data_IF_708777916935
#
_entry.id   IF_708777916935
#
_cell.length_a   1.000
_cell.length_b   1.000
_cell.length_c   1.000
_cell.angle_alpha   90.00
_cell.angle_beta   90.00
_cell.angle_gamma   90.00
#
_symmetry.space_group_name_H-M   'P 1'
#
loop_
_entity.id
_entity.type
_entity.pdbx_description
1 polymer ?
#
# COMPACT_ATOMS: atom_id res chain seq x y z
N UNK A 1 -2.36 9.00 12.25
CA UNK A 1 -2.68 8.15 11.24
C UNK A 1 -1.48 7.81 9.99
N UNK A 2 -1.03 7.09 9.43
CA UNK A 2 -0.98 6.99 8.22
C UNK A 2 -0.85 5.36 7.85
N UNK A 3 -0.64 5.74 6.43
CA UNK A 3 -0.63 4.14 5.57
C UNK A 3 1.04 4.52 4.91
N UNK A 4 1.49 3.52 5.09
CA UNK A 4 2.64 3.39 4.31
C UNK A 4 2.57 1.92 3.31
N UNK A 5 3.21 2.15 1.89
CA UNK A 5 3.04 1.25 1.19
C UNK A 5 4.85 0.63 0.66
N UNK A 6 4.85 -0.53 0.85
CA UNK A 6 6.43 -0.95 0.74
C UNK A 6 6.46 -1.39 -0.68
N UNK A 7 6.87 -1.12 -1.35
CA UNK A 7 7.57 -2.20 -2.80
C UNK A 7 8.77 -3.40 -2.39
N UNK A 8 8.62 -4.43 -3.04
CA UNK A 8 9.49 -5.03 -2.86
C UNK A 8 9.89 -5.98 -4.47
N UNK A 9 11.18 -6.23 -4.76
CA UNK A 9 11.40 -6.75 -6.10
C UNK A 9 11.99 -7.70 -5.98
N UNK A 10 11.39 -9.32 -6.19
CA UNK A 10 12.15 -10.08 -6.32
C UNK A 10 12.66 -10.62 -4.56
N UNK A 11 11.60 -10.20 -3.76
CA UNK A 11 11.81 -10.61 -2.34
C UNK A 11 13.28 -9.85 -1.20
N UNK A 12 13.26 -8.59 -2.46
CA UNK A 12 13.81 -7.39 -1.59
C UNK A 12 13.82 -6.44 -1.87
N UNK A 13 13.43 -5.67 -0.79
CA UNK A 13 13.12 -4.43 -0.30
C UNK A 13 13.64 -3.57 -1.76
N UNK A 14 12.78 -2.93 -2.25
CA UNK A 14 12.92 -1.36 -3.43
C UNK A 14 12.53 -0.54 -3.04
N UNK A 15 11.63 0.23 -2.77
CA UNK A 15 11.20 1.24 -1.97
C UNK A 15 9.79 1.40 -0.86
N UNK A 16 10.01 2.42 -0.27
CA UNK A 16 8.60 2.66 0.25
C UNK A 16 8.29 3.68 0.84
N UNK A 17 7.05 4.35 0.51
CA UNK A 17 6.51 5.61 0.80
C UNK A 17 7.44 6.32 2.32
N UNK A 18 7.63 7.94 1.79
CA UNK A 18 7.71 8.14 3.07
C UNK A 18 6.47 8.30 3.89
N UNK A 19 6.86 8.59 5.35
CA UNK A 19 6.23 8.60 6.52
C UNK A 19 5.13 9.78 6.75
N UNK A 20 4.07 9.49 6.86
CA UNK A 20 3.31 9.88 6.93
C UNK A 20 2.75 11.55 5.65
N UNK A 21 2.81 10.63 4.83
CA UNK A 21 2.90 10.80 2.91
C UNK A 21 1.32 10.62 2.45
N UNK A 22 0.86 9.73 2.94
CA UNK A 22 -0.51 9.31 2.71
C UNK A 22 -1.30 9.01 4.26
N UNK A 23 -2.35 9.93 4.20
CA UNK A 23 -3.16 10.26 5.37
C UNK A 23 -4.30 9.85 5.65
N UNK A 24 -4.64 9.77 4.45
CA UNK A 24 -6.59 9.37 4.26
C UNK A 24 -6.50 8.24 3.02
N UNK A 25 -7.65 7.88 3.15
CA UNK A 25 -8.19 6.29 2.05
C UNK A 25 -7.92 6.80 0.72
N UNK A 26 -8.71 7.92 0.45
CA UNK A 26 -8.65 8.19 -0.93
C UNK A 26 -7.52 8.68 -1.47
N UNK A 27 -6.41 8.80 -1.00
CA UNK A 27 -5.11 9.29 -1.39
C UNK A 27 -4.12 7.78 -1.46
N UNK A 28 -4.53 7.09 -0.13
CA UNK A 28 -3.97 5.57 -0.45
C UNK A 28 -4.80 4.70 -1.78
N UNK A 29 -6.31 4.84 -2.03
CA UNK A 29 -6.54 4.10 -3.53
C UNK A 29 -5.89 4.98 -4.57
N UNK A 30 -5.62 6.60 -4.43
CA UNK A 30 -4.96 6.86 -5.69
C UNK A 30 -3.74 6.15 -5.79
N UNK A 31 -2.82 6.35 -5.17
CA UNK A 31 -1.00 6.10 -4.96
C UNK A 31 -0.62 4.39 -5.16
N UNK A 32 -2.03 3.75 -4.91
CA UNK A 32 -1.80 2.08 -4.90
C UNK A 32 -1.96 1.34 -6.11
N UNK A 33 -3.00 2.21 -6.69
CA UNK A 33 -3.12 1.83 -8.30
C UNK A 33 -2.27 2.55 -9.11
N UNK A 34 -1.49 3.95 -8.96
CA UNK A 34 -0.25 3.84 -9.67
C UNK A 34 0.63 2.60 -9.51
N UNK A 35 0.83 2.47 -8.23
CA UNK A 35 2.25 1.69 -8.43
C UNK A 35 1.45 -0.13 -9.07
N UNK A 36 0.34 -0.50 -8.72
CA UNK A 36 -0.04 -1.51 -9.34
C UNK A 36 -0.02 -1.30 -10.87
N UNK A 37 -0.19 -0.15 -11.37
CA UNK A 37 0.44 -0.66 -12.71
C UNK A 37 2.01 -0.55 -13.42
N UNK A 38 2.57 0.46 -12.30
CA UNK A 38 4.16 0.79 -12.54
C UNK A 38 4.86 -0.38 -12.25
N UNK A 39 4.35 -1.33 -10.90
CA UNK A 39 5.14 -2.30 -10.49
C UNK A 39 4.13 -3.83 -10.10
N UNK A 40 3.95 -4.23 -11.57
CA UNK A 40 3.06 -5.81 -11.52
C UNK A 40 4.03 -6.87 -11.18
N UNK A 41 2.61 -7.66 -10.55
CA UNK A 41 3.36 -9.00 -10.16
C UNK A 41 4.07 -9.69 -10.72
N UNK A 42 3.44 -9.73 -11.88
CA UNK A 42 4.48 -10.52 -13.19
C UNK A 42 6.08 -10.02 -13.34
N UNK A 43 6.27 -9.11 -13.16
CA UNK A 43 7.82 -8.60 -13.08
C UNK A 43 8.08 -9.14 -11.79
N UNK A 44 7.72 -9.54 -10.54
CA UNK A 44 8.69 -9.57 -9.58
C UNK A 44 8.53 -8.52 -8.29
N UNK A 45 7.47 -8.28 -8.24
CA UNK A 45 7.39 -6.96 -7.70
C UNK A 45 6.07 -7.65 -6.62
N UNK A 46 6.02 -7.29 -5.22
CA UNK A 46 5.39 -6.98 -4.31
C UNK A 46 5.07 -5.63 -4.12
N UNK A 47 3.87 -5.53 -3.14
CA UNK A 47 3.58 -4.09 -2.98
C UNK A 47 2.50 -4.82 -1.52
N UNK A 48 2.88 -4.19 -0.49
CA UNK A 48 2.35 -4.43 0.68
C UNK A 48 1.79 -2.59 1.34
N UNK A 49 0.52 -3.08 2.06
CA UNK A 49 0.08 -1.66 2.81
C UNK A 49 0.22 -1.72 3.80
N UNK A 50 0.41 -1.01 4.47
CA UNK A 50 0.42 -0.92 6.40
C UNK A 50 -0.36 0.42 6.73
N UNK A 51 -1.12 0.01 7.41
CA UNK A 51 -1.82 1.47 8.35
C UNK A 51 -1.25 1.49 10.17
N UNK A 52 -0.50 2.71 10.33
CA UNK A 52 0.44 2.82 11.53
C UNK A 52 -0.77 4.07 11.92
N UNK A 53 -1.31 3.23 13.50
CA UNK A 53 -1.96 4.23 14.58
C UNK A 53 -1.33 4.06 15.22
N UNK A 54 -1.36 3.44 16.37
CA UNK A 54 -0.77 3.11 17.98
C UNK A 54 0.04 2.25 17.30
N UNK A 55 0.11 1.08 16.85
CA UNK A 55 0.69 -0.05 16.11
C UNK A 55 0.51 -0.14 14.83
N UNK A 56 1.09 -0.52 14.14
CA UNK A 56 1.14 -0.68 12.50
C UNK A 56 0.20 -2.10 12.24
N UNK A 57 0.17 -2.65 11.22
CA UNK A 57 -0.75 -3.44 10.65
C UNK A 57 -0.84 -3.43 9.62
N UNK A 58 -0.71 -4.73 8.46
CA UNK A 58 -0.53 -5.25 7.20
C UNK A 58 -2.05 -4.77 7.16
N UNK A 59 -2.56 -4.05 5.68
CA UNK A 59 -3.94 -4.19 5.19
C UNK A 59 -4.17 -4.46 3.68
N UNK A 60 -5.07 -5.86 3.63
CA UNK A 60 -5.58 -5.92 2.66
C UNK A 60 -6.49 -5.03 1.56
N UNK A 61 -5.78 -4.72 0.72
CA UNK A 61 -6.46 -3.64 0.07
C UNK A 61 -7.96 -3.96 -0.61
N UNK A 62 -7.93 -4.98 -1.35
CA UNK A 62 -9.22 -5.40 -1.29
C UNK A 62 -10.55 -5.76 -0.35
N UNK A 63 -10.22 -6.11 1.17
CA UNK A 63 -11.37 -6.25 1.85
C UNK A 63 -11.28 -5.02 2.32
N UNK A 64 -9.99 -4.27 2.82
CA UNK A 64 -10.19 -2.77 3.19
C UNK A 64 -11.49 -2.15 2.34
N UNK A 65 -11.11 -1.99 1.28
CA UNK A 65 -12.05 -1.35 0.26
C UNK A 65 -13.10 -1.84 -0.01
N UNK A 66 -13.05 -3.09 0.17
CA UNK A 66 -14.88 -3.72 -0.39
C UNK A 66 -15.51 -2.83 0.80
N UNK A 67 -15.08 -2.95 2.26
CA UNK A 67 -16.13 -2.91 3.30
C UNK A 67 -16.73 -1.35 3.03
N UNK A 68 -16.07 -0.29 2.22
CA UNK A 68 -16.20 0.71 2.16
C UNK A 68 -17.29 1.33 1.31
N UNK A 69 -17.42 -0.02 -0.35
CA UNK A 69 -18.55 0.47 -0.94
C UNK A 69 -19.88 -0.16 -0.91
N UNK A 70 -20.10 -0.76 0.71
CA UNK A 70 -21.62 -1.31 0.99
C UNK A 70 -22.20 0.08 1.43
#
# INVERSE_FOLDING_TARGET
MYYEINVSLNDKHFFATDKRSITNKRALKEVYNVFKEKFPPEEGYDIIVSLTETTGRYIDMEEYFDKESI
#
